data_IF_186542665805
#
_entry.id   IF_186542665805
#
_cell.length_a   1.000
_cell.length_b   1.000
_cell.length_c   1.000
_cell.angle_alpha   90.00
_cell.angle_beta   90.00
_cell.angle_gamma   90.00
#
_symmetry.space_group_name_H-M   'P 1'
#
loop_
_entity.id
_entity.type
_entity.pdbx_description
1 polymer ?
#
# COMPACT_ATOMS: atom_id res chain seq x y z
N UNK A 1 31.03 65.96 -46.24
CA UNK A 1 32.09 64.89 -46.01
C UNK A 1 32.39 65.48 -44.63
N UNK A 2 31.93 65.05 -42.91
CA UNK A 2 31.99 64.91 -41.78
C UNK A 2 33.56 64.83 -41.35
N UNK A 3 34.06 66.06 -40.72
CA UNK A 3 34.91 66.12 -39.95
C UNK A 3 35.47 65.39 -38.82
N UNK A 4 36.68 64.15 -39.58
CA UNK A 4 36.81 62.96 -38.97
C UNK A 4 37.58 63.91 -37.42
N UNK A 5 37.12 63.81 -36.17
CA UNK A 5 38.07 64.74 -35.16
C UNK A 5 38.68 63.86 -34.07
N UNK A 6 40.01 63.24 -34.38
CA UNK A 6 40.77 62.80 -33.36
C UNK A 6 40.57 63.46 -32.12
N UNK A 7 41.17 63.05 -31.12
CA UNK A 7 41.00 63.27 -29.77
C UNK A 7 42.54 63.80 -29.68
N UNK A 8 42.51 65.17 -29.54
CA UNK A 8 43.93 65.94 -29.31
C UNK A 8 45.03 65.36 -28.26
N UNK A 9 46.26 65.44 -28.78
CA UNK A 9 47.12 64.82 -27.70
C UNK A 9 47.20 66.07 -26.47
N UNK A 10 46.86 66.39 -26.37
CA UNK A 10 46.50 67.27 -25.06
C UNK A 10 45.06 66.95 -24.28
N UNK A 11 43.99 66.51 -24.97
CA UNK A 11 42.96 65.89 -24.67
C UNK A 11 43.29 64.42 -24.11
N UNK A 12 44.08 63.79 -25.12
CA UNK A 12 44.38 62.19 -24.35
C UNK A 12 45.77 62.39 -23.06
N UNK A 13 46.58 63.31 -23.21
CA UNK A 13 47.51 63.48 -21.81
C UNK A 13 46.68 64.05 -20.61
N UNK A 14 45.24 63.94 -20.74
CA UNK A 14 44.20 64.20 -19.07
C UNK A 14 43.66 62.37 -19.09
N UNK A 15 43.74 61.92 -19.42
CA UNK A 15 43.19 60.20 -19.41
C UNK A 15 44.50 59.31 -19.26
N UNK A 16 45.89 60.02 -20.25
CA UNK A 16 46.78 58.68 -19.91
C UNK A 16 48.18 59.01 -19.54
N UNK A 17 48.77 58.82 -18.48
CA UNK A 17 49.78 59.79 -17.77
C UNK A 17 50.66 59.89 -18.76
N UNK A 18 51.30 58.67 -19.39
CA UNK A 18 52.74 58.55 -20.16
C UNK A 18 52.22 58.38 -21.23
N UNK A 19 53.64 59.20 -21.80
CA UNK A 19 53.60 59.46 -23.26
C UNK A 19 53.42 57.98 -24.15
N UNK A 20 54.27 56.82 -23.87
CA UNK A 20 53.98 55.55 -24.53
C UNK A 20 52.45 54.96 -24.55
N UNK A 21 51.59 55.63 -23.77
CA UNK A 21 50.42 55.05 -23.40
C UNK A 21 49.49 56.02 -24.63
N UNK A 22 49.66 57.27 -24.77
CA UNK A 22 49.18 58.29 -25.78
C UNK A 22 49.69 57.73 -27.00
N UNK A 23 51.29 57.65 -27.40
CA UNK A 23 51.47 57.02 -28.82
C UNK A 23 50.89 55.64 -29.17
N UNK A 24 50.77 54.59 -28.32
CA UNK A 24 50.04 53.48 -28.72
C UNK A 24 48.49 53.62 -29.21
N UNK A 25 48.14 54.90 -28.10
CA UNK A 25 46.46 54.98 -28.43
C UNK A 25 46.41 56.04 -29.88
N UNK A 26 47.33 56.70 -30.16
CA UNK A 26 47.26 57.14 -31.97
C UNK A 26 47.73 56.22 -32.86
N UNK A 27 48.14 55.02 -32.29
CA UNK A 27 48.89 54.28 -33.46
C UNK A 27 47.37 53.10 -33.45
N UNK A 28 46.39 53.16 -32.56
CA UNK A 28 45.77 52.13 -32.73
C UNK A 28 44.56 53.04 -34.27
N UNK A 29 44.70 54.33 -34.41
CA UNK A 29 43.71 54.43 -35.70
C UNK A 29 42.63 54.97 -36.03
N UNK A 30 41.99 54.57 -34.65
CA UNK A 30 40.71 54.81 -34.19
C UNK A 30 40.20 56.21 -34.15
N UNK A 31 39.53 56.96 -34.93
CA UNK A 31 38.69 58.00 -34.80
C UNK A 31 37.78 58.44 -34.09
N UNK A 32 37.22 59.25 -33.95
CA UNK A 32 35.78 59.63 -32.72
C UNK A 32 35.00 58.92 -33.24
N UNK A 33 34.57 58.74 -34.18
CA UNK A 33 33.55 58.17 -35.29
C UNK A 33 33.46 56.49 -35.57
N UNK A 34 34.86 55.91 -35.50
CA UNK A 34 35.01 54.18 -35.00
C UNK A 34 34.89 54.47 -33.58
N UNK A 35 35.20 54.84 -32.79
CA UNK A 35 35.25 54.84 -31.21
C UNK A 35 33.44 54.82 -31.08
N UNK A 36 32.74 55.62 -31.53
CA UNK A 36 31.37 55.67 -31.21
C UNK A 36 30.66 54.63 -31.69
N UNK A 37 31.18 54.11 -33.02
CA UNK A 37 30.51 52.98 -33.49
C UNK A 37 30.96 52.21 -32.89
N UNK A 38 32.45 51.55 -32.39
CA UNK A 38 32.64 50.44 -31.34
C UNK A 38 31.68 50.43 -29.88
N UNK A 39 31.66 51.59 -29.35
CA UNK A 39 30.84 51.60 -28.19
C UNK A 39 29.43 51.25 -28.51
N UNK A 40 28.94 51.76 -29.46
CA UNK A 40 27.23 51.82 -29.82
C UNK A 40 27.27 49.98 -30.01
N UNK A 41 28.20 49.39 -30.87
CA UNK A 41 28.58 47.62 -30.80
C UNK A 41 29.12 46.75 -29.48
N UNK A 42 29.32 47.71 -28.43
CA UNK A 42 29.70 46.90 -26.98
C UNK A 42 28.00 47.14 -26.26
N UNK A 43 27.88 48.35 -26.56
CA UNK A 43 26.30 49.03 -25.90
C UNK A 43 25.31 47.90 -26.45
N UNK A 44 24.99 47.84 -27.66
CA UNK A 44 23.88 46.41 -28.15
C UNK A 44 24.34 45.31 -28.58
N UNK A 45 25.49 44.79 -28.35
CA UNK A 45 25.95 43.45 -27.92
C UNK A 45 25.40 42.75 -26.73
N UNK A 46 24.65 41.60 -27.02
CA UNK A 46 23.54 40.38 -26.28
C UNK A 46 24.59 39.88 -25.27
N UNK A 47 24.32 40.81 -24.07
CA UNK A 47 25.32 40.13 -22.99
C UNK A 47 24.40 39.79 -21.61
N UNK A 48 24.80 38.57 -20.84
CA UNK A 48 23.70 38.39 -19.93
C UNK A 48 24.93 38.78 -18.60
N UNK A 49 23.59 39.11 -17.71
CA UNK A 49 24.21 39.67 -16.64
C UNK A 49 23.65 39.51 -15.05
N UNK A 50 24.19 39.35 -14.11
CA UNK A 50 23.32 39.39 -13.05
C UNK A 50 22.56 40.34 -12.29
N UNK A 51 23.16 41.52 -13.11
CA UNK A 51 22.11 42.57 -12.70
C UNK A 51 22.16 43.85 -13.72
N UNK A 52 21.57 44.62 -13.90
CA UNK A 52 21.23 45.95 -14.83
C UNK A 52 21.94 46.49 -14.99
N UNK A 53 23.27 46.51 -15.84
CA UNK A 53 24.26 47.87 -15.45
C UNK A 53 23.80 48.99 -16.33
N UNK A 54 23.98 50.27 -16.13
CA UNK A 54 23.55 51.57 -16.96
C UNK A 54 23.91 51.71 -18.30
N UNK A 55 25.54 50.86 -18.45
CA UNK A 55 26.59 50.74 -19.55
C UNK A 55 25.90 50.09 -20.90
N UNK A 56 25.09 49.19 -20.63
CA UNK A 56 24.59 48.19 -21.63
C UNK A 56 23.39 48.27 -21.90
N UNK A 57 23.02 48.85 -23.19
CA UNK A 57 21.40 48.47 -23.43
C UNK A 57 20.73 47.27 -24.05
N UNK A 58 21.29 46.08 -24.38
CA UNK A 58 21.11 44.74 -24.71
C UNK A 58 21.08 43.75 -24.06
N UNK A 59 20.51 43.83 -22.95
CA UNK A 59 21.21 42.88 -21.36
C UNK A 59 19.88 41.85 -21.20
N UNK A 60 20.70 41.02 -21.12
CA UNK A 60 19.03 39.96 -20.08
C UNK A 60 20.12 39.37 -18.53
N UNK A 61 19.35 39.87 -17.76
CA UNK A 61 19.65 39.36 -16.26
C UNK A 61 19.03 37.96 -16.27
N UNK A 62 20.50 37.36 -15.61
CA UNK A 62 19.58 35.62 -14.81
C UNK A 62 19.08 36.04 -13.24
N UNK A 63 17.60 35.43 -13.53
CA UNK A 63 16.80 35.11 -13.03
C UNK A 63 16.59 33.71 -12.32
N UNK A 64 16.22 33.25 -10.83
CA UNK A 64 16.03 32.42 -10.51
C UNK A 64 13.91 32.63 -10.30
N UNK A 65 13.28 31.41 -10.58
CA UNK A 65 11.55 31.09 -10.49
C UNK A 65 12.04 30.87 -8.87
N UNK A 66 13.32 30.22 -8.02
CA UNK A 66 13.73 30.10 -6.98
C UNK A 66 13.80 28.46 -6.80
N UNK A 67 13.84 28.09 -8.35
CA UNK A 67 14.15 26.40 -7.88
C UNK A 67 15.46 26.02 -8.42
N UNK A 68 16.31 26.89 -9.03
CA UNK A 68 17.67 26.96 -9.24
C UNK A 68 18.27 27.98 -9.17
N UNK A 69 19.27 27.87 -7.92
CA UNK A 69 20.05 28.70 -6.91
C UNK A 69 21.00 29.53 -7.68
N UNK A 70 20.92 30.81 -7.91
CA UNK A 70 22.14 31.28 -8.31
C UNK A 70 22.53 32.18 -7.01
N UNK A 71 23.80 31.67 -6.48
CA UNK A 71 25.17 32.65 -5.71
C UNK A 71 26.06 32.93 -6.29
N UNK A 72 26.24 34.86 -6.24
CA UNK A 72 27.34 35.39 -6.24
C UNK A 72 28.06 34.96 -5.29
N UNK A 73 29.21 34.68 -5.71
CA UNK A 73 30.50 34.33 -4.38
C UNK A 73 31.13 36.29 -4.41
N UNK A 74 30.93 37.32 -5.34
CA UNK A 74 31.13 38.76 -5.35
C UNK A 74 32.43 38.60 -6.44
N UNK A 75 32.72 39.41 -5.67
CA UNK A 75 34.44 39.80 -6.59
C UNK A 75 35.95 39.10 -6.14
N UNK A 76 36.27 38.14 -7.08
CA UNK A 76 37.16 37.32 -6.80
C UNK A 76 36.58 35.89 -6.23
N UNK A 77 35.21 35.75 -5.79
CA UNK A 77 34.23 34.39 -5.48
C UNK A 77 34.07 33.70 -6.70
N UNK A 78 33.39 32.31 -6.24
CA UNK A 78 32.87 31.29 -7.46
C UNK A 78 31.67 32.04 -7.71
N UNK A 79 30.36 31.88 -9.33
CA UNK A 79 29.63 32.27 -9.55
C UNK A 79 28.78 30.46 -9.08
N UNK A 80 28.08 30.36 -8.03
CA UNK A 80 27.53 28.79 -8.43
C UNK A 80 26.47 29.22 -8.74
N UNK A 81 25.78 27.70 -9.77
CA UNK A 81 24.16 27.40 -9.95
C UNK A 81 23.61 25.96 -9.80
N UNK A 82 23.18 26.12 -8.54
CA UNK A 82 22.63 25.08 -7.62
C UNK A 82 21.09 24.69 -8.28
N UNK A 83 20.40 23.71 -7.87
CA UNK A 83 19.04 23.30 -7.00
C UNK A 83 19.41 23.76 -5.93
N UNK A 84 17.70 24.25 -5.60
CA UNK A 84 17.67 24.12 -4.49
C UNK A 84 16.61 23.02 -3.88
N UNK A 85 17.26 22.73 -2.25
CA UNK A 85 16.68 21.76 -1.61
C UNK A 85 15.68 21.74 -2.20
N UNK A 86 14.69 20.33 -1.76
CA UNK A 86 13.24 20.10 -1.61
C UNK A 86 12.91 20.20 -0.03
N UNK A 87 11.63 20.53 0.36
CA UNK A 87 11.29 20.20 1.65
C UNK A 87 11.32 18.84 2.61
N UNK A 88 11.85 17.93 1.50
CA UNK A 88 12.11 16.43 2.20
C UNK A 88 13.55 16.02 2.95
N UNK A 89 13.47 16.34 3.48
CA UNK A 89 15.04 15.42 4.59
C UNK A 89 15.71 14.18 4.11
N UNK A 90 16.71 14.52 3.95
CA UNK A 90 17.82 13.34 3.28
C UNK A 90 17.83 12.32 4.61
N UNK A 91 17.78 10.94 3.46
CA UNK A 91 17.21 10.11 4.11
C UNK A 91 16.63 9.02 3.80
N UNK A 92 16.63 7.58 4.20
CA UNK A 92 16.01 6.42 3.46
C UNK A 92 14.56 6.60 3.59
N UNK A 93 13.19 6.09 2.74
CA UNK A 93 12.24 5.92 2.91
C UNK A 93 11.72 4.35 2.35
N UNK A 94 10.68 4.03 3.47
CA UNK A 94 10.61 2.42 2.85
C UNK A 94 11.33 1.55 3.94
N UNK A 95 10.85 0.22 3.73
CA UNK A 95 11.48 -0.77 4.58
C UNK A 95 10.15 -1.91 3.77
N UNK A 96 10.64 -3.14 4.42
CA UNK A 96 9.82 -4.11 3.90
C UNK A 96 8.93 -4.41 4.85
N UNK A 97 8.75 -3.62 5.82
CA UNK A 97 7.02 -3.06 6.20
C UNK A 97 6.14 -1.95 6.43
N UNK A 98 6.97 -0.77 5.42
CA UNK A 98 6.32 0.19 4.87
C UNK A 98 5.94 0.46 3.54
N UNK A 99 5.05 1.02 3.35
CA UNK A 99 5.18 1.64 1.67
C UNK A 99 5.52 3.07 1.75
N UNK A 100 5.94 3.70 0.63
CA UNK A 100 6.10 5.08 0.67
C UNK A 100 5.14 5.70 -0.29
N UNK A 101 4.34 7.31 0.32
CA UNK A 101 3.83 7.96 -0.58
C UNK A 101 4.52 8.96 -0.80
N UNK A 102 4.52 9.59 -1.72
CA UNK A 102 5.87 10.88 -2.23
C UNK A 102 4.57 11.78 -2.84
N UNK A 103 4.59 13.46 -2.80
CA UNK A 103 4.20 14.31 -3.41
C UNK A 103 4.80 14.71 -4.20
N UNK A 104 4.92 15.41 -5.26
CA UNK A 104 5.92 15.67 -6.75
C UNK A 104 5.07 17.41 -6.87
N UNK A 105 6.01 18.00 -7.44
CA UNK A 105 5.44 19.20 -8.12
C UNK A 105 5.30 19.50 -9.32
N UNK A 106 4.98 20.39 -10.27
CA UNK A 106 4.53 20.55 -11.16
C UNK A 106 6.14 20.10 -12.48
N UNK A 107 7.35 20.67 -11.35
CA UNK A 107 8.66 19.87 -12.32
C UNK A 107 9.33 18.76 -12.09
N UNK A 108 8.16 18.29 -11.48
CA UNK A 108 8.55 16.40 -10.81
C UNK A 108 9.48 16.35 -9.80
N UNK A 109 9.77 17.35 -9.15
CA UNK A 109 10.94 17.44 -7.76
C UNK A 109 9.84 16.47 -6.86
N UNK A 110 10.22 15.67 -5.92
CA UNK A 110 9.52 15.37 -4.79
C UNK A 110 9.39 15.94 -3.38
N UNK A 111 8.17 16.71 -3.25
CA UNK A 111 8.04 17.66 -2.49
C UNK A 111 7.46 17.68 -0.56
N UNK A 112 7.55 16.16 -0.58
CA UNK A 112 6.69 15.51 0.92
C UNK A 112 7.16 14.26 0.64
N UNK A 113 7.35 13.25 1.74
CA UNK A 113 7.22 12.29 1.65
C UNK A 113 6.33 11.83 2.82
N UNK A 114 5.76 10.67 2.88
CA UNK A 114 5.05 10.05 4.13
C UNK A 114 5.06 8.71 4.25
N UNK A 115 5.73 8.22 5.35
CA UNK A 115 5.79 6.43 5.41
C UNK A 115 4.69 6.22 6.20
N UNK A 116 4.03 4.77 5.67
CA UNK A 116 2.66 4.27 5.94
C UNK A 116 2.93 2.49 6.01
N UNK A 117 3.05 2.53 7.49
CA UNK A 117 2.93 1.50 8.31
C UNK A 117 2.17 -0.12 7.47
N UNK A 118 2.68 -1.27 6.90
CA UNK A 118 1.58 -2.08 6.03
C UNK A 118 1.18 -3.25 7.36
N UNK A 119 -0.05 -3.11 7.72
CA UNK A 119 -0.92 -4.16 8.36
C UNK A 119 -2.32 -4.63 7.82
N UNK A 120 -2.54 -5.77 8.45
CA UNK A 120 -3.73 -6.28 7.80
C UNK A 120 -5.05 -5.64 7.83
N UNK A 121 -4.90 -3.91 8.61
CA UNK A 121 -6.38 -2.93 8.38
C UNK A 121 -6.11 -2.64 7.72
N UNK A 122 -4.91 -2.24 6.71
CA UNK A 122 -4.81 -0.98 5.55
C UNK A 122 -4.33 -1.50 4.03
N UNK A 123 -3.74 -2.82 4.70
CA UNK A 123 -3.73 -3.61 3.02
C UNK A 123 -5.38 -4.28 2.33
N UNK A 124 -5.77 -3.85 1.45
CA UNK A 124 -6.82 -3.84 0.97
C UNK A 124 -6.70 -5.38 0.00
N UNK A 125 -7.47 -6.37 -0.14
CA UNK A 125 -7.35 -7.37 -0.67
C UNK A 125 -8.06 -7.93 -1.82
N UNK A 126 -7.03 -8.53 -3.10
CA UNK A 126 -7.42 -8.03 -4.43
C UNK A 126 -8.98 -9.50 -4.67
N UNK A 127 -9.29 -9.78 -5.82
CA UNK A 127 -10.28 -10.67 -6.19
C UNK A 127 -9.81 -11.99 -6.06
N UNK A 128 -7.99 -11.84 -6.73
CA UNK A 128 -7.36 -13.24 -6.66
C UNK A 128 -6.48 -13.63 -5.69
N UNK A 129 -6.25 -12.47 -4.64
CA UNK A 129 -5.25 -12.67 -4.07
C UNK A 129 -5.42 -12.55 -2.61
N UNK A 130 -6.08 -13.71 -1.46
CA UNK A 130 -6.50 -13.03 -0.60
C UNK A 130 -5.68 -13.50 0.66
N UNK A 131 -5.41 -12.89 1.62
CA UNK A 131 -4.95 -13.31 2.97
C UNK A 131 -5.90 -14.67 3.55
N UNK A 132 -7.51 -14.86 3.34
CA UNK A 132 -7.89 -15.52 3.75
C UNK A 132 -9.05 -15.96 2.57
N UNK A 133 -8.72 -17.19 2.47
CA UNK A 133 -10.35 -17.92 1.31
C UNK A 133 -11.24 -18.56 2.71
N UNK A 134 -12.33 -18.75 2.21
CA UNK A 134 -13.45 -19.61 2.97
C UNK A 134 -13.12 -21.47 2.66
N UNK A 135 -12.62 -21.59 1.18
CA UNK A 135 -12.26 -22.73 0.97
C UNK A 135 -10.93 -23.00 1.30
N UNK A 136 -9.65 -22.50 1.43
CA UNK A 136 -8.59 -22.94 2.14
C UNK A 136 -8.66 -23.36 3.33
N UNK A 137 -9.98 -22.64 4.23
CA UNK A 137 -9.78 -22.84 5.50
C UNK A 137 -10.67 -24.45 5.57
N UNK A 138 -11.65 -24.64 4.88
CA UNK A 138 -12.32 -25.54 4.38
C UNK A 138 -11.27 -26.75 4.18
N UNK A 139 -10.82 -26.46 3.50
CA UNK A 139 -9.89 -27.68 2.88
C UNK A 139 -8.41 -27.86 4.36
N UNK A 140 -8.14 -27.53 5.25
CA UNK A 140 -7.37 -27.51 6.00
C UNK A 140 -7.95 -28.63 6.90
N UNK A 141 -9.28 -28.64 7.19
CA UNK A 141 -10.44 -29.52 8.05
C UNK A 141 -10.00 -30.71 7.70
N UNK A 142 -10.48 -31.93 8.77
CA UNK A 142 -10.50 -33.46 8.04
C UNK A 142 -11.56 -34.01 9.68
N UNK A 143 -12.21 -35.05 9.02
CA UNK A 143 -13.28 -35.37 9.69
C UNK A 143 -12.79 -36.88 10.54
N UNK A 144 -12.94 -36.97 11.63
CA UNK A 144 -12.52 -38.42 12.74
C UNK A 144 -13.88 -39.19 12.04
N UNK A 145 -14.00 -40.21 12.82
CA UNK A 145 -14.81 -41.31 13.48
C UNK A 145 -15.61 -40.57 14.18
N UNK A 146 -16.96 -40.40 13.75
CA UNK A 146 -18.63 -39.86 14.43
C UNK A 146 -18.80 -38.66 14.16
N UNK A 147 -17.82 -37.88 12.92
CA UNK A 147 -18.02 -36.86 12.83
C UNK A 147 -18.30 -36.50 11.10
N UNK A 148 -19.30 -35.45 10.86
CA UNK A 148 -19.71 -35.42 9.29
C UNK A 148 -19.40 -33.82 9.19
N UNK A 149 -18.26 -33.93 8.28
CA UNK A 149 -18.16 -32.44 7.95
C UNK A 149 -18.06 -32.13 5.96
N UNK A 150 -18.53 -31.42 5.90
CA UNK A 150 -18.88 -30.96 4.25
C UNK A 150 -17.74 -29.94 4.03
N UNK A 151 -16.80 -30.18 3.02
CA UNK A 151 -16.08 -29.12 2.45
C UNK A 151 -16.76 -28.02 1.90
N UNK A 152 -17.70 -28.48 0.97
CA UNK A 152 -18.68 -27.20 -0.33
C UNK A 152 -19.04 -26.10 1.35
N UNK A 153 -19.83 -26.36 1.89
CA UNK A 153 -20.56 -25.74 3.20
C UNK A 153 -19.42 -24.89 4.46
N UNK A 154 -19.12 -26.05 4.64
CA UNK A 154 -18.21 -25.92 6.07
C UNK A 154 -19.06 -26.36 7.11
N UNK A 155 -19.95 -26.70 6.97
CA UNK A 155 -21.19 -27.62 8.19
C UNK A 155 -20.11 -28.65 8.66
N UNK A 156 -20.38 -29.20 10.43
CA UNK A 156 -19.74 -29.80 11.18
C UNK A 156 -20.74 -30.35 11.76
N UNK A 157 -21.41 -31.87 11.81
CA UNK A 157 -22.14 -32.60 12.51
C UNK A 157 -21.98 -34.04 13.02
N UNK A 158 -22.89 -34.18 13.82
CA UNK A 158 -22.21 -35.64 14.25
C UNK A 158 -22.36 -36.87 13.58
N UNK A 159 -21.83 -37.65 13.01
CA UNK A 159 -22.71 -38.74 12.41
C UNK A 159 -24.10 -39.45 13.59
N UNK A 160 -24.63 -39.53 13.05
CA UNK A 160 -26.18 -40.35 13.99
C UNK A 160 -25.41 -41.97 14.00
N UNK A 161 -25.68 -42.64 14.98
CA UNK A 161 -25.69 -44.12 14.88
C UNK A 161 -26.38 -44.77 13.83
N UNK A 162 -25.84 -46.03 13.29
CA UNK A 162 -26.15 -46.35 11.78
C UNK A 162 -28.07 -46.73 11.87
N UNK A 163 -28.62 -46.44 10.76
CA UNK A 163 -29.82 -46.49 10.59
C UNK A 163 -30.69 -47.64 11.16
N UNK A 164 -31.39 -47.45 12.46
CA UNK A 164 -32.16 -48.49 13.04
C UNK A 164 -33.82 -48.25 12.21
N UNK A 165 -33.97 -49.28 12.28
CA UNK A 165 -35.69 -49.13 11.72
C UNK A 165 -36.43 -48.62 13.00
N UNK A 166 -37.71 -47.65 12.93
CA UNK A 166 -38.50 -47.53 14.47
C UNK A 166 -39.41 -48.82 14.66
N UNK A 167 -39.21 -49.85 15.86
CA UNK A 167 -39.86 -50.82 15.88
C UNK A 167 -41.61 -50.48 15.69
N UNK A 168 -41.79 -51.24 15.59
CA UNK A 168 -43.85 -51.52 15.14
C UNK A 168 -44.14 -51.80 16.36
N UNK A 169 -45.42 -51.57 16.16
CA UNK A 169 -46.42 -51.96 17.48
C UNK A 169 -46.66 -50.55 18.79
N UNK A 170 -47.35 -51.36 20.09
CA UNK A 170 -47.81 -50.13 21.11
C UNK A 170 -46.29 -49.99 21.87
N UNK A 171 -45.86 -49.24 22.37
CA UNK A 171 -44.99 -48.55 23.05
C UNK A 171 -45.41 -48.77 24.50
N UNK A 172 -44.84 -48.78 25.26
CA UNK A 172 -45.08 -49.03 27.07
C UNK A 172 -43.35 -48.22 27.41
N UNK A 173 -44.10 -47.44 28.21
CA UNK A 173 -43.21 -46.19 29.10
C UNK A 173 -43.53 -45.88 30.22
N UNK A 174 -44.81 -46.85 30.62
CA UNK A 174 -44.64 -47.20 31.88
C UNK A 174 -43.06 -47.87 32.72
N UNK A 175 -43.59 -47.63 34.30
CA UNK A 175 -42.46 -48.49 35.35
C UNK A 175 -42.38 -50.03 34.89
N UNK A 176 -41.06 -50.63 34.48
CA UNK A 176 -41.26 -51.66 34.24
C UNK A 176 -41.04 -52.33 35.40
N UNK A 177 -42.05 -53.43 35.64
CA UNK A 177 -42.14 -54.42 36.99
C UNK A 177 -40.68 -54.94 37.17
N UNK A 178 -40.82 -55.37 38.31
CA UNK A 178 -39.35 -56.10 39.10
C UNK A 178 -39.78 -57.40 38.41
N UNK A 179 -38.61 -58.14 37.78
CA UNK A 179 -38.19 -59.45 37.89
C UNK A 179 -38.26 -60.35 38.42
N UNK A 180 -40.11 -61.32 38.72
CA UNK A 180 -39.86 -62.18 39.43
C UNK A 180 -39.85 -63.68 38.52
N UNK A 181 -38.95 -64.41 38.66
CA UNK A 181 -38.95 -65.60 37.87
C UNK A 181 -40.06 -66.72 37.76
N UNK A 182 -40.46 -67.04 37.06
CA UNK A 182 -42.05 -67.51 36.92
C UNK A 182 -41.63 -69.07 37.70
N UNK A 183 -42.68 -69.26 38.33
CA UNK A 183 -42.22 -71.16 38.42
C UNK A 183 -42.92 -71.90 37.57
N UNK A 184 -43.11 -73.19 37.04
CA UNK A 184 -43.41 -73.77 35.90
C UNK A 184 -43.60 -74.81 36.48
N UNK A 185 -45.24 -75.35 36.64
CA UNK A 185 -45.36 -77.18 36.79
C UNK A 185 -45.11 -78.03 35.80
N UNK A 186 -45.29 -79.42 36.38
CA UNK A 186 -45.32 -80.10 35.59
C UNK A 186 -46.54 -81.08 35.73
N UNK A 187 -47.30 -81.23 34.60
CA UNK A 187 -46.59 -80.74 33.08
C UNK A 187 -47.13 -79.20 33.56
N UNK A 188 -46.94 -78.56 32.24
CA UNK A 188 -46.91 -76.95 32.03
C UNK A 188 -48.52 -76.33 31.99
N UNK A 189 -49.27 -75.12 32.72
CA UNK A 189 -50.70 -75.12 32.44
C UNK A 189 -50.35 -74.16 31.36
N UNK A 190 -51.37 -73.95 30.75
CA UNK A 190 -51.97 -72.87 29.95
C UNK A 190 -52.02 -71.29 30.13
N UNK A 191 -52.05 -70.72 32.01
CA UNK A 191 -51.98 -69.49 32.57
C UNK A 191 -50.37 -69.93 32.74
N UNK A 192 -49.58 -70.56 33.28
CA UNK A 192 -48.22 -70.10 33.03
C UNK A 192 -47.65 -69.57 31.86
N UNK A 193 -48.10 -70.14 30.74
CA UNK A 193 -47.25 -69.92 29.58
C UNK A 193 -48.20 -68.53 28.98
N UNK A 194 -49.33 -68.62 29.27
CA UNK A 194 -50.28 -66.97 29.36
C UNK A 194 -49.16 -65.96 29.52
N UNK A 195 -49.11 -66.49 31.02
CA UNK A 195 -47.82 -65.24 31.92
C UNK A 195 -46.76 -65.31 31.04
N UNK A 196 -45.91 -65.87 30.42
CA UNK A 196 -44.75 -65.96 29.79
C UNK A 196 -44.89 -65.53 28.77
N UNK A 197 -45.26 -65.24 27.93
CA UNK A 197 -46.33 -64.92 26.76
C UNK A 197 -46.43 -62.75 27.22
N UNK A 198 -47.26 -62.41 27.83
CA UNK A 198 -47.67 -61.71 28.78
C UNK A 198 -45.95 -60.70 28.90
N UNK A 199 -45.25 -61.52 29.83
CA UNK A 199 -43.81 -61.27 30.14
C UNK A 199 -43.45 -60.36 29.07
N UNK A 200 -43.26 -61.47 27.85
CA UNK A 200 -41.95 -60.98 26.45
C UNK A 200 -43.09 -60.27 25.56
N UNK A 201 -44.22 -59.87 25.79
CA UNK A 201 -45.03 -58.72 25.35
C UNK A 201 -44.77 -57.61 25.97
N UNK A 202 -44.39 -57.89 27.31
CA UNK A 202 -44.02 -56.29 28.44
C UNK A 202 -42.58 -55.85 27.55
N UNK A 203 -41.72 -56.61 27.58
CA UNK A 203 -40.30 -56.59 27.29
C UNK A 203 -40.32 -55.75 25.89
N UNK A 204 -41.32 -56.42 24.99
CA UNK A 204 -41.02 -56.04 23.70
C UNK A 204 -41.48 -54.55 23.22
N UNK A 205 -42.85 -54.59 24.11
CA UNK A 205 -43.09 -52.94 24.17
C UNK A 205 -41.99 -52.08 24.65
N UNK A 206 -41.74 -52.19 25.44
CA UNK A 206 -40.43 -51.04 26.47
C UNK A 206 -39.04 -51.21 25.57
N UNK A 207 -38.68 -52.20 24.90
CA UNK A 207 -37.68 -52.00 24.07
C UNK A 207 -38.24 -51.36 22.84
N UNK A 208 -39.35 -51.16 22.15
CA UNK A 208 -39.81 -50.20 21.36
C UNK A 208 -39.82 -48.38 21.47
N UNK A 209 -40.39 -48.58 23.06
CA UNK A 209 -40.07 -46.66 23.50
C UNK A 209 -39.13 -46.58 23.46
N UNK A 210 -37.83 -47.24 24.08
CA UNK A 210 -36.48 -46.92 24.19
C UNK A 210 -35.68 -46.70 22.78
N UNK A 211 -36.25 -47.65 21.20
CA UNK A 211 -35.66 -46.83 20.69
C UNK A 211 -36.34 -46.00 20.15
N UNK A 212 -37.76 -45.81 20.02
CA UNK A 212 -37.99 -44.13 19.98
C UNK A 212 -37.81 -43.44 20.46
N UNK A 213 -37.65 -43.46 21.67
CA UNK A 213 -36.37 -42.26 22.98
C UNK A 213 -35.35 -41.73 22.29
N UNK A 214 -34.21 -42.94 21.83
CA UNK A 214 -32.75 -43.01 21.48
C UNK A 214 -33.36 -42.23 19.88
N UNK A 215 -34.20 -42.40 19.34
CA UNK A 215 -34.25 -42.15 17.54
C UNK A 215 -34.95 -40.66 18.06
N UNK A 216 -35.75 -40.05 18.79
CA UNK A 216 -36.55 -38.72 19.18
C UNK A 216 -35.56 -38.06 19.87
N UNK A 217 -34.76 -38.30 20.64
CA UNK A 217 -33.28 -37.49 20.73
C UNK A 217 -32.15 -37.57 19.97
N UNK A 218 -31.96 -38.07 18.84
CA UNK A 218 -30.93 -38.23 17.41
C UNK A 218 -30.23 -38.92 18.45
N UNK A 219 -29.99 -39.58 18.82
CA UNK A 219 -28.99 -40.72 19.42
C UNK A 219 -28.92 -41.84 18.42
N UNK A 220 -30.14 -42.23 17.25
CA UNK A 220 -30.35 -43.37 16.33
C UNK A 220 -30.52 -42.96 15.18
N UNK A 221 -30.17 -42.85 13.98
CA UNK A 221 -30.88 -42.68 12.99
C UNK A 221 -32.29 -43.13 12.72
#
# INVERSE_FOLDING_TARGET
>A
MATVSNLSRKLLGEFLSNPETIRAFENLGMNSDDMATQIEGIRNAAILTLDLSPLFENQRVVSSDGEVEFTDGGAGGTLTIGLSDTGVTTGGYGDASHVVAFAVNAKGRITGVQVHALNSDNVTEGSTHLYFTTNRAREALSQGSGINYDSGTGEIKAKPAGAFDVPTGTQNRAAYPTYTSPIISSPPTQAEVQAISDGLQAVSRTLAALISDMKDNGNLS
#
